data_IF_739807486406
#
_entry.id   IF_739807486406
#
_cell.length_a   1.000
_cell.length_b   1.000
_cell.length_c   1.000
_cell.angle_alpha   90.00
_cell.angle_beta   90.00
_cell.angle_gamma   90.00
#
_symmetry.space_group_name_H-M   'P 1'
#
loop_
_entity.id
_entity.type
_entity.pdbx_description
1 polymer ?
#
# COMPACT_ATOMS: atom_id res chain seq x y z
N UNK A 1 9.36 0.29 8.84
CA UNK A 1 7.97 0.83 8.98
C UNK A 1 7.73 1.51 10.06
N UNK A 2 6.90 3.18 9.89
CA UNK A 2 6.65 4.02 10.72
C UNK A 2 5.22 4.19 10.51
N UNK A 3 4.45 3.76 12.07
CA UNK A 3 3.10 3.83 12.65
C UNK A 3 2.66 4.89 12.84
N UNK A 4 2.06 5.53 12.01
CA UNK A 4 0.86 6.92 11.94
C UNK A 4 -0.75 6.84 12.24
N UNK A 5 -1.19 6.78 13.17
CA UNK A 5 -2.47 6.43 13.86
C UNK A 5 -3.12 5.31 13.00
N UNK A 6 -2.59 4.11 12.90
CA UNK A 6 -2.40 3.09 13.01
C UNK A 6 -2.43 2.82 11.51
N UNK A 7 -2.00 3.62 10.36
CA UNK A 7 -1.39 3.40 9.32
C UNK A 7 -0.21 2.76 8.99
N UNK A 8 0.22 1.47 8.22
CA UNK A 8 2.08 1.94 7.81
C UNK A 8 2.44 2.84 6.95
N UNK A 9 3.21 3.57 7.41
CA UNK A 9 4.08 4.08 6.37
C UNK A 9 5.72 3.81 6.26
N UNK A 10 6.43 3.38 4.79
CA UNK A 10 7.52 3.18 4.05
C UNK A 10 7.99 4.53 3.69
N UNK A 11 9.75 4.51 4.42
CA UNK A 11 10.57 5.07 3.68
C UNK A 11 10.43 5.17 2.17
N UNK A 12 9.79 6.38 1.29
CA UNK A 12 9.99 6.09 -0.32
C UNK A 12 11.24 5.61 -0.60
N UNK A 13 11.98 6.29 -0.45
CA UNK A 13 13.97 5.82 -0.86
C UNK A 13 14.16 4.07 -0.27
N UNK A 14 13.44 3.50 0.46
CA UNK A 14 14.03 2.00 0.81
C UNK A 14 13.46 0.81 -0.22
N UNK A 15 11.97 1.88 -0.39
CA UNK A 15 11.40 0.88 -1.83
C UNK A 15 11.59 1.52 -2.67
N UNK A 16 12.22 2.10 -3.41
CA UNK A 16 12.70 2.40 -4.44
C UNK A 16 14.05 1.76 -4.49
N UNK A 17 14.79 1.75 -3.86
CA UNK A 17 16.18 1.13 -3.66
C UNK A 17 15.86 -1.04 -3.71
N UNK A 18 14.56 -1.00 -3.10
CA UNK A 18 14.64 -2.15 -3.29
C UNK A 18 13.90 -2.60 -4.31
N UNK A 19 13.23 -1.37 -5.26
CA UNK A 19 12.63 -1.98 -6.20
C UNK A 19 13.73 -1.54 -7.25
N UNK A 20 14.71 -1.14 -7.13
CA UNK A 20 15.99 -0.52 -8.43
C UNK A 20 15.49 0.59 -8.91
N UNK A 21 14.58 1.62 -8.43
CA UNK A 21 14.32 2.64 -9.01
C UNK A 21 15.48 3.84 -9.01
N UNK A 22 15.91 4.22 -9.49
CA UNK A 22 17.05 5.57 -9.91
C UNK A 22 16.76 6.44 -9.14
N UNK A 23 15.28 7.24 -9.46
CA UNK A 23 14.78 8.72 -9.58
C UNK A 23 13.92 8.12 -8.40
N UNK A 24 14.05 8.28 -7.33
CA UNK A 24 12.97 7.83 -6.36
C UNK A 24 11.84 8.89 -6.13
N UNK A 25 12.28 10.24 -5.85
CA UNK A 25 11.55 11.31 -5.98
C UNK A 25 10.36 11.62 -7.21
N UNK A 26 10.87 11.73 -8.27
CA UNK A 26 10.15 12.17 -9.72
C UNK A 26 9.22 10.54 -9.76
N UNK A 27 9.47 9.32 -9.61
CA UNK A 27 9.12 8.38 -9.27
C UNK A 27 7.69 8.34 -8.82
N UNK A 28 8.32 8.64 -7.22
CA UNK A 28 6.79 8.48 -6.18
C UNK A 28 6.05 9.73 -6.66
N UNK A 29 6.13 10.84 -7.09
CA UNK A 29 5.17 11.95 -7.29
C UNK A 29 4.73 11.55 -8.46
N UNK A 30 4.71 10.69 -9.80
CA UNK A 30 4.01 10.67 -10.81
C UNK A 30 3.56 9.03 -10.37
N UNK A 31 3.77 8.39 -9.34
CA UNK A 31 3.04 7.10 -8.92
C UNK A 31 2.58 7.40 -8.42
N UNK A 32 2.69 7.81 -7.28
CA UNK A 32 1.66 7.82 -5.49
C UNK A 32 0.82 9.09 -6.09
N UNK A 33 -0.12 9.37 -5.53
CA UNK A 33 -0.92 10.52 -5.53
C UNK A 33 -0.53 10.88 -4.51
N UNK A 34 -1.28 12.45 -3.50
CA UNK A 34 -1.11 13.32 -2.47
C UNK A 34 -1.56 11.94 -1.30
N UNK A 35 -2.60 11.83 -1.38
CA UNK A 35 -2.81 10.61 0.15
C UNK A 35 -2.35 9.40 0.04
N UNK A 36 -1.18 8.57 -0.78
CA UNK A 36 -0.20 7.70 -0.88
C UNK A 36 1.12 7.93 -0.25
N UNK A 37 1.54 9.19 -0.15
CA UNK A 37 3.10 9.98 -0.44
C UNK A 37 2.58 11.11 1.50
N UNK A 38 3.53 11.06 1.88
CA UNK A 38 3.63 12.02 3.24
C UNK A 38 4.97 12.47 3.40
N UNK A 39 5.66 14.00 3.74
CA UNK A 39 6.91 14.02 3.84
C UNK A 39 6.86 13.97 5.76
N UNK A 40 7.46 12.88 6.37
CA UNK A 40 6.77 12.41 7.55
C UNK A 40 8.40 13.16 8.39
N UNK A 41 7.77 14.14 9.13
CA UNK A 41 8.94 14.73 10.19
C UNK A 41 9.04 14.23 11.68
N UNK A 42 10.11 14.45 12.77
CA UNK A 42 9.59 14.03 14.05
C UNK A 42 8.33 14.30 14.44
N UNK A 43 8.00 15.42 14.58
CA UNK A 43 6.40 16.11 15.07
C UNK A 43 5.24 15.18 14.51
N UNK A 44 5.61 14.12 13.68
CA UNK A 44 4.25 13.28 13.33
C UNK A 44 4.37 12.20 14.28
N UNK A 45 5.33 11.38 14.83
CA UNK A 45 5.88 10.44 15.95
C UNK A 45 5.35 10.54 17.01
N UNK A 46 4.49 9.97 17.98
CA UNK A 46 4.32 9.71 18.93
C UNK A 46 4.39 9.27 20.19
N UNK A 47 5.90 7.68 19.71
CA UNK A 47 6.73 7.66 20.21
C UNK A 47 8.41 7.62 19.35
N UNK A 48 8.90 8.25 19.67
CA UNK A 48 10.40 8.34 19.02
C UNK A 48 11.37 7.23 20.29
N UNK A 49 11.42 6.02 19.92
CA UNK A 49 12.61 5.19 20.41
C UNK A 49 13.82 5.15 19.29
N UNK A 50 13.64 5.44 18.22
CA UNK A 50 14.34 5.02 16.80
C UNK A 50 15.19 6.71 15.96
N UNK A 51 15.90 6.47 16.00
CA UNK A 51 17.12 7.78 14.97
C UNK A 51 16.37 7.96 13.48
N UNK A 52 15.73 9.55 14.05
CA UNK A 52 15.14 9.93 12.46
C UNK A 52 15.92 11.25 12.09
N UNK A 53 15.86 11.60 10.70
CA UNK A 53 16.49 12.44 10.03
C UNK A 53 15.99 13.78 10.35
N UNK A 54 16.63 15.01 11.36
CA UNK A 54 16.16 15.95 11.47
C UNK A 54 15.19 16.90 10.05
N UNK A 55 15.74 16.02 9.02
CA UNK A 55 14.38 17.46 7.99
C UNK A 55 13.53 16.51 7.62
N UNK A 56 13.29 15.36 8.35
CA UNK A 56 12.03 14.45 7.98
C UNK A 56 12.44 13.53 6.21
N UNK A 57 11.83 12.84 6.05
CA UNK A 57 11.89 12.03 4.64
C UNK A 57 10.50 11.96 4.17
N UNK A 58 10.89 11.33 2.46
CA UNK A 58 9.20 11.27 1.88
C UNK A 58 8.96 9.26 2.45
N UNK A 59 8.01 9.57 2.50
CA UNK A 59 7.15 8.39 2.70
C UNK A 59 6.32 7.71 2.07
N UNK A 60 5.43 6.47 1.49
CA UNK A 60 4.67 5.98 1.45
C UNK A 60 3.43 5.44 2.00
N UNK A 61 2.64 5.51 1.58
CA UNK A 61 1.85 4.40 2.76
C UNK A 61 1.34 2.75 1.93
N UNK A 62 0.61 1.68 2.01
CA UNK A 62 0.77 0.60 1.86
C UNK A 62 0.63 0.66 -0.15
N UNK A 63 -0.90 1.51 -0.42
CA UNK A 63 -1.26 2.00 -1.61
C UNK A 63 -0.34 2.48 -2.73
N UNK A 64 0.35 3.38 -1.57
CA UNK A 64 1.56 3.58 -2.61
C UNK A 64 2.98 2.87 -2.98
N UNK A 65 3.43 2.33 -2.05
CA UNK A 65 3.92 0.73 -1.99
C UNK A 65 3.20 0.44 -3.15
N UNK A 66 2.63 -0.19 -3.43
CA UNK A 66 2.30 -1.27 -4.38
C UNK A 66 1.89 -0.33 -5.45
N UNK A 67 1.74 0.73 -5.98
CA UNK A 67 1.85 1.69 -7.02
C UNK A 67 3.26 1.39 -7.54
N UNK A 68 4.01 1.74 -6.73
CA UNK A 68 5.57 1.43 -7.05
C UNK A 68 6.10 0.15 -7.77
N UNK A 69 5.45 -0.94 -6.62
CA UNK A 69 5.41 -2.41 -7.12
C UNK A 69 5.05 -2.56 -8.49
N UNK A 70 3.77 -2.21 -8.58
CA UNK A 70 3.26 -2.29 -10.12
C UNK A 70 3.34 -1.37 -11.60
N UNK A 71 4.38 -0.11 -11.24
CA UNK A 71 5.40 0.26 -12.00
C UNK A 71 6.48 -0.82 -12.58
N UNK A 72 7.05 -1.23 -11.57
CA UNK A 72 8.69 -2.07 -11.65
C UNK A 72 9.24 -3.01 -12.65
N UNK A 73 10.14 -2.92 -13.16
CA UNK A 73 10.57 -3.50 -14.36
C UNK A 73 11.19 -4.62 -13.73
N UNK A 74 11.41 -4.96 -12.40
CA UNK A 74 11.98 -6.26 -11.65
C UNK A 74 11.23 -7.61 -11.81
N UNK A 75 12.27 -8.67 -12.45
CA UNK A 75 11.08 -10.03 -12.36
C UNK A 75 10.45 -10.60 -10.85
N UNK A 76 10.91 -9.97 -10.07
CA UNK A 76 10.12 -10.19 -8.50
C UNK A 76 8.96 -9.57 -8.55
N UNK A 77 8.98 -8.65 -8.72
CA UNK A 77 8.01 -7.17 -8.93
C UNK A 77 6.86 -7.53 -9.78
N UNK A 78 7.67 -8.26 -11.05
CA UNK A 78 6.35 -8.54 -11.96
C UNK A 78 5.66 -9.71 -11.64
N UNK A 79 6.90 -10.40 -11.06
CA UNK A 79 5.59 -11.33 -10.42
C UNK A 79 4.69 -11.82 -8.98
N UNK A 80 5.24 -10.79 -8.41
CA UNK A 80 3.86 -9.96 -7.60
C UNK A 80 2.86 -9.73 -8.29
N UNK A 81 3.23 -8.59 -8.98
CA UNK A 81 1.95 -7.82 -9.38
C UNK A 81 1.24 -9.36 -10.24
N UNK A 82 1.72 -10.26 -11.24
CA UNK A 82 0.68 -10.87 -11.30
C UNK A 82 0.38 -11.73 -10.61
N UNK A 83 1.17 -12.67 -9.28
CA UNK A 83 -0.04 -13.24 -8.66
C UNK A 83 -0.92 -12.73 -8.15
N UNK A 84 -1.01 -11.43 -7.54
CA UNK A 84 -1.96 -10.15 -6.91
C UNK A 84 -3.20 -10.35 -8.19
N UNK A 85 -2.77 -10.40 -9.39
CA UNK A 85 -3.98 -9.90 -10.27
C UNK A 85 -4.31 -11.03 -10.46
N UNK A 86 -3.61 -12.19 -10.91
CA UNK A 86 -4.35 -13.65 -11.33
C UNK A 86 -4.57 -14.92 -10.42
N UNK A 87 -4.54 -14.27 -9.11
CA UNK A 87 -4.62 -15.15 -7.97
C UNK A 87 -5.29 -14.49 -6.33
N UNK A 88 -4.81 -13.48 -6.30
CA UNK A 88 -5.51 -12.48 -5.50
C UNK A 88 -6.83 -11.92 -5.05
N UNK A 89 -6.84 -11.06 -6.32
CA UNK A 89 -8.03 -10.49 -6.38
C UNK A 89 -9.23 -11.03 -7.08
N UNK A 90 -8.50 -11.91 -7.57
CA UNK A 90 -10.00 -13.00 -7.95
C UNK A 90 -10.78 -13.71 -7.04
N UNK A 91 -9.45 -14.53 -6.04
CA UNK A 91 -9.74 -15.22 -5.02
C UNK A 91 -11.12 -13.98 -3.73
N UNK A 92 -10.50 -12.81 -4.02
CA UNK A 92 -11.34 -11.68 -3.09
C UNK A 92 -12.56 -11.39 -3.70
N UNK A 93 -12.62 -11.17 -4.89
CA UNK A 93 -13.84 -10.99 -5.73
C UNK A 93 -14.86 -12.09 -5.67
N UNK A 94 -14.16 -13.43 -5.61
CA UNK A 94 -15.10 -14.56 -5.30
C UNK A 94 -15.66 -14.59 -4.17
N UNK A 95 -14.85 -14.14 -2.51
CA UNK A 95 -15.28 -14.02 -1.25
C UNK A 95 -16.59 -12.84 -1.28
N UNK A 96 -16.29 -11.62 -2.16
CA UNK A 96 -17.40 -10.91 -2.11
C UNK A 96 -18.92 -11.48 -2.67
N UNK A 97 -18.62 -12.31 -3.59
CA UNK A 97 -20.01 -12.73 -3.99
C UNK A 97 -20.64 -13.70 -3.17
N UNK A 98 -19.74 -14.43 -2.95
CA UNK A 98 -20.44 -15.38 -1.60
C UNK A 98 -21.26 -14.70 -0.62
N UNK A 99 -20.39 -13.44 0.33
CA UNK A 99 -20.80 -12.39 0.86
C UNK A 99 -22.10 -12.00 0.24
N UNK A 100 -22.15 -11.05 -0.98
CA UNK A 100 -23.29 -10.70 -1.20
C UNK A 100 -24.51 -11.66 -1.33
N UNK A 101 -24.15 -13.12 -1.43
CA UNK A 101 -25.27 -13.89 -1.76
C UNK A 101 -26.09 -14.19 -0.69
N UNK A 102 -25.08 -14.40 0.02
CA UNK A 102 -25.54 -14.81 1.81
C UNK A 102 -26.32 -13.98 3.28
N UNK A 103 -26.07 -12.20 2.25
CA UNK A 103 -26.94 -11.10 2.50
C UNK A 103 -28.39 -11.22 2.10
N UNK A 104 -28.13 -11.37 0.48
CA UNK A 104 -29.78 -11.70 -0.30
C UNK A 104 -30.46 -12.77 0.41
N UNK A 105 -29.49 -13.67 0.60
CA UNK A 105 -30.47 -14.94 1.24
C UNK A 105 -31.23 -14.80 2.65
N UNK A 106 -30.15 -14.22 3.98
CA UNK A 106 -30.58 -13.86 4.94
C UNK A 106 -32.03 -12.74 5.02
N UNK A 107 -31.62 -11.70 3.96
CA UNK A 107 -33.16 -10.93 3.99
C UNK A 107 -34.68 -11.72 3.33
N UNK A 108 -34.56 -13.00 2.58
CA UNK A 108 -35.10 -13.55 1.84
C UNK A 108 -35.93 -14.87 3.17
N UNK A 109 -35.58 -14.62 4.59
CA UNK A 109 -35.79 -15.67 5.34
C UNK A 109 -36.36 -15.12 6.54
N UNK A 110 -36.87 -13.82 6.27
CA UNK A 110 -37.94 -13.13 7.19
C UNK A 110 -38.90 -12.96 6.68
N UNK A 111 -39.89 -13.87 6.62
CA UNK A 111 -41.34 -13.65 5.60
C UNK A 111 -42.22 -15.11 6.30
N UNK A 112 -41.91 -15.41 7.54
CA UNK A 112 -43.71 -15.60 7.87
C UNK A 112 -43.98 -15.40 9.56
#
# INVERSE_FOLDING_TARGET
>A
MIDIDGEPWFPAKDVCDALGIKSPSGTVLNACPEHQRQHISKSNLKNIQVSFPNRGMLCVNESGANALVFTSRKPEARAFRRWVTSVVLPSISKDFEYEAVLVSLGDAGVGQ
#
